data_IF_636470341196
#
_entry.id   IF_636470341196
#
_cell.length_a   1.000
_cell.length_b   1.000
_cell.length_c   1.000
_cell.angle_alpha   90.00
_cell.angle_beta   90.00
_cell.angle_gamma   90.00
#
_symmetry.space_group_name_H-M   'P 1'
#
loop_
_entity.id
_entity.type
_entity.pdbx_description
1 polymer ?
#
# COMPACT_ATOMS: atom_id res chain seq x y z
N UNK A 1 12.38 -12.98 6.55
CA UNK A 1 13.74 -12.73 7.61
C UNK A 1 12.89 -12.03 9.04
N UNK A 2 12.56 -12.48 9.52
CA UNK A 2 12.35 -12.77 11.05
C UNK A 2 13.12 -11.51 11.99
N UNK A 3 12.51 -11.20 13.09
CA UNK A 3 13.13 -9.95 13.59
C UNK A 3 14.48 -10.69 14.85
N UNK A 4 14.45 -12.18 14.94
CA UNK A 4 15.79 -12.75 15.50
C UNK A 4 16.75 -13.31 14.64
N UNK A 5 16.70 -12.93 13.43
CA UNK A 5 17.96 -13.47 12.07
C UNK A 5 18.46 -12.25 11.58
N UNK A 6 17.72 -10.93 11.52
CA UNK A 6 18.04 -9.68 11.37
C UNK A 6 18.91 -8.88 12.31
N UNK A 7 20.12 -8.55 11.89
CA UNK A 7 20.63 -6.96 12.23
C UNK A 7 19.81 -6.19 13.69
N UNK A 8 20.51 -5.69 14.29
CA UNK A 8 19.76 -4.39 15.23
C UNK A 8 19.27 -3.50 14.37
N UNK A 9 18.03 -3.52 14.16
CA UNK A 9 16.99 -2.21 13.76
C UNK A 9 17.37 -0.76 14.69
N UNK A 10 17.57 -0.99 15.58
CA UNK A 10 18.41 0.48 16.50
C UNK A 10 19.70 0.92 15.87
N UNK A 11 20.79 0.02 16.13
CA UNK A 11 21.82 0.35 14.82
C UNK A 11 21.93 0.93 13.69
N UNK A 12 20.75 0.48 12.92
CA UNK A 12 20.54 0.69 11.51
C UNK A 12 19.71 2.08 11.35
N UNK A 13 18.64 2.16 11.73
CA UNK A 13 17.78 3.59 11.87
C UNK A 13 18.85 4.88 12.83
N UNK A 14 19.68 4.64 13.65
CA UNK A 14 20.60 5.97 14.43
C UNK A 14 21.47 6.19 13.48
N UNK A 15 21.85 5.38 12.15
CA UNK A 15 22.91 5.94 11.05
C UNK A 15 22.18 6.67 10.04
N UNK A 16 20.82 6.61 9.75
CA UNK A 16 20.42 7.59 8.82
C UNK A 16 20.06 8.82 9.18
N UNK A 17 20.37 9.69 7.87
CA UNK A 17 20.62 10.89 7.99
C UNK A 17 18.80 11.67 8.15
N UNK A 18 18.94 12.63 8.75
CA UNK A 18 17.76 13.12 9.55
C UNK A 18 17.39 14.05 8.71
N UNK A 19 18.02 14.34 7.60
CA UNK A 19 17.76 15.32 6.75
C UNK A 19 16.38 14.74 5.86
N UNK A 20 16.43 13.33 5.27
CA UNK A 20 15.78 12.46 4.70
C UNK A 20 13.75 12.32 5.78
N UNK A 21 13.03 11.59 5.41
CA UNK A 21 11.82 11.13 6.22
C UNK A 21 12.30 9.07 4.83
N UNK A 22 11.69 8.64 6.01
CA UNK A 22 12.48 7.23 5.88
C UNK A 22 10.60 6.15 6.24
N UNK A 23 10.62 5.42 5.01
CA UNK A 23 9.53 4.30 5.37
C UNK A 23 10.39 2.84 5.52
N UNK A 24 9.58 2.55 6.41
CA UNK A 24 10.17 0.59 6.31
C UNK A 24 8.67 -0.49 6.49
N UNK A 25 9.21 -1.04 5.19
CA UNK A 25 8.17 -1.93 5.21
C UNK A 25 8.74 -3.47 5.43
N UNK A 26 7.80 -4.24 6.09
CA UNK A 26 7.92 -5.47 6.98
C UNK A 26 7.38 -6.90 6.40
N UNK A 27 7.99 -7.26 6.06
CA UNK A 27 7.57 -8.82 5.42
C UNK A 27 7.29 -10.47 6.00
N UNK A 28 7.31 -9.91 7.67
CA UNK A 28 7.46 -11.03 8.37
C UNK A 28 6.56 -10.24 10.21
N UNK A 29 5.98 -11.51 10.26
CA UNK A 29 5.02 -10.72 11.01
C UNK A 29 5.21 -10.15 12.59
N UNK A 30 6.82 -11.40 12.98
CA UNK A 30 7.82 -11.19 13.86
C UNK A 30 8.06 -9.67 14.19
N UNK A 31 7.57 -8.85 13.07
CA UNK A 31 8.30 -7.36 13.16
C UNK A 31 7.26 -6.27 13.60
N UNK A 32 5.65 -7.13 13.58
CA UNK A 32 4.55 -6.21 13.98
C UNK A 32 4.59 -6.15 15.78
N UNK A 33 5.11 -5.40 16.55
CA UNK A 33 5.57 -5.51 17.49
C UNK A 33 5.44 -3.70 18.21
N UNK A 34 4.80 -4.03 19.55
CA UNK A 34 4.96 -2.65 20.30
C UNK A 34 6.26 -2.29 20.33
N UNK A 35 7.50 -3.48 20.57
CA UNK A 35 8.89 -2.69 20.77
C UNK A 35 9.57 -1.98 19.13
N UNK A 36 9.42 -2.44 17.85
CA UNK A 36 9.31 -2.08 16.89
C UNK A 36 8.34 -0.82 16.35
N UNK A 37 7.11 -0.50 17.04
CA UNK A 37 6.59 0.59 17.27
C UNK A 37 7.01 1.94 17.68
N UNK A 38 6.99 2.14 18.76
CA UNK A 38 8.37 2.36 19.76
C UNK A 38 9.65 3.08 19.42
N UNK A 39 10.23 2.40 18.69
CA UNK A 39 11.12 2.54 18.01
C UNK A 39 11.38 3.37 16.78
N UNK A 40 10.09 2.79 15.33
CA UNK A 40 9.65 3.86 14.59
C UNK A 40 9.72 5.12 14.83
N UNK A 41 8.50 4.74 16.04
CA UNK A 41 8.18 6.22 16.52
C UNK A 41 9.30 7.29 17.07
N UNK A 42 10.22 6.37 18.14
CA UNK A 42 11.64 7.40 18.39
C UNK A 42 12.16 8.22 17.38
N UNK A 43 12.45 7.65 16.08
CA UNK A 43 13.04 7.82 15.32
C UNK A 43 12.58 8.70 13.93
N UNK A 44 11.00 9.13 14.08
CA UNK A 44 9.63 9.77 12.90
C UNK A 44 10.11 8.58 11.73
N UNK A 45 10.26 7.35 11.85
CA UNK A 45 10.17 6.22 10.42
C UNK A 45 8.92 6.02 10.27
N UNK A 46 8.01 6.10 8.92
CA UNK A 46 6.95 5.33 9.12
C UNK A 46 6.89 3.84 8.66
N UNK A 47 5.72 3.10 9.41
CA UNK A 47 5.75 2.29 8.95
C UNK A 47 5.38 1.78 7.95
N UNK A 48 5.39 1.35 6.89
CA UNK A 48 4.92 1.25 5.71
C UNK A 48 4.04 0.36 5.93
N UNK A 49 2.53 0.64 5.79
CA UNK A 49 1.14 -0.35 5.89
C UNK A 49 1.00 -0.65 4.51
N UNK A 50 0.94 -2.21 4.49
CA UNK A 50 1.05 -3.13 3.34
C UNK A 50 -0.35 -3.82 3.43
N UNK A 51 -0.59 -3.81 2.03
CA UNK A 51 -1.60 -5.08 1.61
C UNK A 51 -0.47 -6.35 0.95
N UNK A 52 -0.90 -7.07 1.97
CA UNK A 52 -0.07 -8.15 1.18
C UNK A 52 -0.45 -9.67 1.67
N UNK A 53 -0.79 -10.73 0.83
CA UNK A 53 -1.57 -11.69 1.01
C UNK A 53 -0.86 -12.64 2.60
N UNK A 54 0.08 -12.23 3.07
CA UNK A 54 0.28 -13.38 4.51
C UNK A 54 0.51 -12.61 5.45
N UNK A 55 0.34 -10.76 5.58
CA UNK A 55 0.08 -10.11 7.03
C UNK A 55 -1.35 -9.36 6.96
N UNK A 56 -1.83 -9.13 7.96
CA UNK A 56 -2.80 -8.32 8.16
C UNK A 56 -2.34 -7.18 8.23
N UNK A 57 -3.52 -6.14 7.34
CA UNK A 57 -3.44 -5.21 7.20
C UNK A 57 -3.15 -4.40 8.46
N UNK A 58 -2.62 -3.83 9.34
CA UNK A 58 -1.27 -2.82 10.25
C UNK A 58 -1.79 -1.60 10.20
N UNK A 59 -2.90 -1.04 10.21
CA UNK A 59 -2.91 0.97 10.29
C UNK A 59 -2.37 1.56 10.92
N UNK A 60 -1.32 0.84 11.46
CA UNK A 60 -0.50 1.67 12.48
C UNK A 60 0.33 2.76 12.24
N UNK A 61 0.26 4.21 12.38
CA UNK A 61 0.79 5.14 12.53
C UNK A 61 1.96 5.06 13.50
N UNK A 62 3.43 5.79 12.88
CA UNK A 62 4.31 6.01 13.88
C UNK A 62 5.20 6.99 13.20
N UNK A 63 4.40 8.03 12.76
CA UNK A 63 5.24 9.24 12.12
C UNK A 63 3.89 10.20 11.75
N UNK A 64 4.36 11.28 11.50
CA UNK A 64 3.56 12.84 10.69
C UNK A 64 3.41 12.27 9.67
N UNK A 65 3.32 11.65 8.57
CA UNK A 65 2.96 10.77 7.91
C UNK A 65 2.57 9.29 7.20
N UNK A 66 1.70 9.28 6.78
CA UNK A 66 1.68 7.53 6.64
C UNK A 66 2.29 7.20 4.84
N UNK A 67 2.25 5.91 5.11
CA UNK A 67 3.11 4.92 3.58
C UNK A 67 2.15 3.80 3.72
N UNK A 68 1.92 3.62 2.32
CA UNK A 68 0.94 2.66 1.93
C UNK A 68 1.20 1.92 0.67
N UNK A 69 1.35 0.36 0.42
CA UNK A 69 1.57 0.02 -0.47
C UNK A 69 0.57 -1.04 -0.63
N UNK A 70 -0.37 -1.12 -2.03
CA UNK A 70 -0.84 -1.80 -2.66
C UNK A 70 -0.60 -3.38 -3.78
N UNK A 71 0.08 -4.30 -2.77
CA UNK A 71 0.60 -5.62 -3.91
C UNK A 71 -0.09 -6.46 -3.98
N UNK A 72 -1.53 -6.24 -3.75
CA UNK A 72 -2.36 -7.39 -3.97
C UNK A 72 -2.77 -8.82 -2.92
N UNK A 73 -4.09 -9.26 -2.91
CA UNK A 73 -4.73 -10.01 -2.01
C UNK A 73 -4.10 -11.39 -2.79
N UNK A 74 -4.51 -12.62 -1.99
CA UNK A 74 -4.77 -14.36 -2.44
C UNK A 74 -3.29 -15.02 -3.00
N UNK A 75 -3.82 -16.18 -3.59
CA UNK A 75 -2.41 -16.91 -3.86
C UNK A 75 -1.93 -16.87 -4.91
N UNK A 76 -2.59 -15.60 -6.24
CA UNK A 76 -1.93 -15.40 -7.10
C UNK A 76 -0.84 -14.89 -6.95
N UNK A 77 0.41 -15.23 -8.26
CA UNK A 77 1.45 -15.12 -8.32
C UNK A 77 1.60 -13.01 -7.85
N UNK A 78 3.10 -12.79 -6.98
CA UNK A 78 3.04 -11.41 -6.62
C UNK A 78 3.20 -10.81 -7.43
N UNK A 79 2.34 -9.26 -7.20
CA UNK A 79 2.33 -8.30 -8.11
C UNK A 79 1.07 -8.29 -9.20
N UNK A 80 0.53 -9.70 -9.45
CA UNK A 80 -0.68 -10.48 -10.90
C UNK A 80 -1.52 -9.77 -9.70
N UNK A 81 -2.39 -9.35 -9.77
CA UNK A 81 -3.46 -8.36 -8.64
C UNK A 81 -4.18 -7.51 -9.38
N UNK A 82 -5.35 -7.43 -9.53
CA UNK A 82 -6.30 -6.84 -10.28
C UNK A 82 -7.28 -6.22 -9.21
N UNK A 83 -7.23 -5.67 -8.31
CA UNK A 83 -8.23 -5.02 -7.20
C UNK A 83 -9.85 -4.66 -7.60
N UNK A 84 -10.39 -5.82 -7.00
CA UNK A 84 -12.33 -5.04 -7.46
C UNK A 84 -12.34 -3.84 -6.70
N UNK A 85 -13.44 -3.38 -7.17
CA UNK A 85 -13.79 -2.02 -6.52
C UNK A 85 -14.14 -2.01 -5.46
N UNK A 86 -14.85 -3.15 -4.94
CA UNK A 86 -15.54 -3.33 -3.58
C UNK A 86 -14.37 -4.03 -2.62
N UNK A 87 -13.18 -4.23 -3.09
CA UNK A 87 -12.00 -4.24 -2.44
C UNK A 87 -11.03 -3.14 -2.35
N UNK A 88 -11.07 -2.41 -2.93
CA UNK A 88 -10.60 -0.97 -2.80
C UNK A 88 -11.51 -0.12 -1.63
N UNK A 89 -12.84 -0.37 -1.89
CA UNK A 89 -13.39 0.49 -1.09
C UNK A 89 -13.34 -0.19 0.63
N UNK A 90 -12.76 -0.87 1.01
CA UNK A 90 -12.84 -1.48 1.92
C UNK A 90 -11.36 -0.85 2.90
N UNK A 91 -10.58 0.12 2.15
CA UNK A 91 -9.71 0.99 1.99
C UNK A 91 -10.09 2.67 2.92
N UNK A 92 -11.12 2.71 2.00
CA UNK A 92 -11.87 3.62 2.63
C UNK A 92 -12.06 4.12 4.20
N UNK A 93 -12.39 3.45 4.74
CA UNK A 93 -12.36 3.11 6.14
C UNK A 93 -10.52 3.52 7.06
N UNK A 94 -10.34 2.66 6.62
CA UNK A 94 -8.57 2.90 6.97
C UNK A 94 -8.36 4.33 6.72
N UNK A 95 -7.64 4.39 5.40
CA UNK A 95 -7.32 5.86 5.40
C UNK A 95 -7.90 7.01 5.77
N UNK A 96 -9.32 7.48 6.08
CA UNK A 96 -9.32 8.05 7.19
C UNK A 96 -9.06 7.92 8.51
N UNK A 97 -9.07 6.53 9.04
CA UNK A 97 -8.48 6.66 10.54
C UNK A 97 -6.96 7.08 10.15
N UNK A 98 -6.23 6.58 9.43
CA UNK A 98 -4.70 7.37 9.41
C UNK A 98 -4.77 8.73 8.83
N UNK A 99 -5.81 9.38 8.22
CA UNK A 99 -5.42 10.83 7.98
C UNK A 99 -6.36 11.36 9.33
N UNK A 100 -6.78 10.88 10.28
CA UNK A 100 -7.10 11.69 11.74
C UNK A 100 -5.25 11.65 12.34
N UNK A 101 -4.29 10.90 11.97
CA UNK A 101 -3.25 10.51 12.62
C UNK A 101 -2.47 11.47 12.29
N UNK A 102 -1.86 11.66 11.16
CA UNK A 102 -1.28 12.30 9.82
C UNK A 102 -1.33 13.59 9.26
N UNK A 103 -0.14 14.32 8.80
CA UNK A 103 -0.79 15.12 7.62
C UNK A 103 -0.40 14.91 6.41
N UNK A 104 -0.17 13.60 6.32
CA UNK A 104 0.18 13.37 4.95
C UNK A 104 0.53 11.85 4.39
N UNK A 105 -0.67 11.43 3.41
CA UNK A 105 -0.83 10.07 3.14
C UNK A 105 -0.07 9.69 1.56
N UNK A 106 0.72 9.09 1.61
CA UNK A 106 1.62 8.51 0.52
C UNK A 106 1.00 7.06 -0.03
N UNK A 107 0.16 7.13 -0.66
CA UNK A 107 -0.20 5.53 -1.26
C UNK A 107 0.60 4.99 -2.83
N UNK A 108 0.90 3.88 -2.86
CA UNK A 108 1.40 3.36 -4.26
C UNK A 108 0.93 1.76 -4.11
N UNK A 109 0.23 2.16 -5.63
CA UNK A 109 0.02 0.63 -6.25
C UNK A 109 1.23 0.16 -7.16
N UNK A 110 1.21 -1.10 -6.25
CA UNK A 110 2.36 -1.89 -6.80
C UNK A 110 2.40 -3.43 -7.30
N UNK A 111 0.90 -3.95 -7.77
CA UNK A 111 0.38 -4.69 -8.64
C UNK A 111 0.26 -4.36 -10.08
N UNK A 112 1.92 -4.31 -10.53
CA UNK A 112 1.98 -4.16 -11.95
C UNK A 112 1.56 -5.13 -13.17
N UNK A 113 1.32 -6.04 -12.92
CA UNK A 113 1.22 -7.10 -13.93
C UNK A 113 0.04 -6.15 -14.66
N UNK A 114 0.27 -6.72 -16.24
CA UNK A 114 -1.15 -5.65 -17.07
C UNK A 114 -1.30 -4.30 -16.57
N UNK A 115 -0.69 -3.59 -16.73
CA UNK A 115 -1.11 -2.05 -16.39
C UNK A 115 -2.23 -2.05 -15.13
N UNK A 116 -2.68 -2.96 -13.98
CA UNK A 116 -3.55 -3.03 -13.08
C UNK A 116 -2.96 -1.77 -12.05
N UNK A 117 -1.96 -1.70 -11.77
CA UNK A 117 -1.40 -0.38 -10.88
C UNK A 117 -2.01 1.03 -10.92
N UNK A 118 -1.81 1.33 -12.31
CA UNK A 118 -2.19 2.62 -12.68
C UNK A 118 -3.97 2.45 -13.00
N UNK A 119 -4.61 1.57 -13.33
CA UNK A 119 -5.65 1.38 -13.57
C UNK A 119 -6.67 1.34 -11.75
N UNK A 120 -6.11 0.53 -11.04
CA UNK A 120 -6.35 0.54 -9.56
C UNK A 120 -6.06 2.16 -8.80
N UNK A 121 -5.29 2.95 -9.11
CA UNK A 121 -4.80 4.05 -8.34
C UNK A 121 -5.42 5.13 -8.93
N UNK A 122 -6.26 5.12 -9.96
CA UNK A 122 -7.19 6.12 -10.79
C UNK A 122 -8.81 5.91 -9.90
N UNK A 123 -9.11 4.43 -9.90
CA UNK A 123 -10.51 3.83 -8.84
C UNK A 123 -10.18 4.42 -7.44
N UNK A 124 -9.01 4.41 -6.87
CA UNK A 124 -8.87 4.90 -5.57
C UNK A 124 -9.19 6.24 -5.78
N UNK A 125 -8.09 7.14 -6.81
CA UNK A 125 -8.78 8.60 -6.66
C UNK A 125 -10.16 9.23 -6.77
N UNK A 126 -10.54 8.24 -7.53
CA UNK A 126 -12.32 8.53 -8.15
C UNK A 126 -12.96 7.95 -6.48
N UNK A 127 -13.21 6.94 -5.80
CA UNK A 127 -13.44 6.74 -4.09
C UNK A 127 -12.89 7.54 -3.62
N UNK A 128 -11.74 8.18 -3.25
CA UNK A 128 -11.33 9.39 -2.97
C UNK A 128 -11.99 10.78 -2.99
N UNK A 129 -12.68 10.61 -3.83
CA UNK A 129 -13.46 12.01 -4.70
C UNK A 129 -11.90 13.02 -5.04
N UNK A 130 -10.98 12.56 -5.75
CA UNK A 130 -9.68 13.29 -5.76
C UNK A 130 -9.62 13.59 -7.42
N UNK A 131 -10.14 12.41 -7.82
CA UNK A 131 -9.95 12.35 -9.96
C UNK A 131 -10.53 13.45 -10.24
N UNK A 132 -8.99 13.50 -10.92
CA UNK A 132 -9.37 14.99 -12.03
C UNK A 132 -10.03 14.30 -13.48
N UNK A 133 -10.83 15.85 -14.10
CA UNK A 133 -11.50 14.90 -15.42
C UNK A 133 -10.85 14.49 -16.35
N UNK A 134 -9.50 14.78 -16.58
CA UNK A 134 -8.18 14.32 -17.42
C UNK A 134 -8.40 12.77 -17.14
N UNK A 135 -7.88 12.71 -15.69
CA UNK A 135 -8.09 10.73 -15.24
C UNK A 135 -9.27 10.41 -15.18
N UNK A 136 -10.57 10.79 -15.11
CA UNK A 136 -11.59 10.03 -15.34
C UNK A 136 -11.97 9.72 -16.73
N UNK A 137 -11.57 9.96 -17.61
CA UNK A 137 -11.49 10.13 -18.99
C UNK A 137 -10.81 8.93 -19.16
N UNK A 138 -9.48 9.05 -18.22
CA UNK A 138 -8.44 7.80 -18.64
C UNK A 138 -9.07 6.66 -17.85
N UNK A 139 -9.60 7.01 -16.89
CA UNK A 139 -10.08 5.70 -15.98
C UNK A 139 -11.71 5.09 -16.79
N UNK A 140 -12.66 5.56 -17.54
CA UNK A 140 -13.25 4.88 -18.68
C UNK A 140 -12.77 4.47 -19.91
N UNK A 141 -11.73 4.96 -20.51
CA UNK A 141 -11.05 3.95 -21.44
C UNK A 141 -10.81 2.98 -20.90
N UNK A 142 -9.87 2.92 -20.05
CA UNK A 142 -9.15 1.67 -19.23
C UNK A 142 -9.97 0.75 -18.99
N UNK A 143 -11.52 0.99 -17.92
CA UNK A 143 -12.30 0.17 -17.88
C UNK A 143 -13.24 -0.94 -18.74
N UNK A 144 -13.16 0.07 -20.04
CA UNK A 144 -13.52 -0.26 -21.52
C UNK A 144 -12.69 -1.75 -22.40
N UNK A 145 -11.38 -1.29 -21.89
CA UNK A 145 -10.23 -2.06 -22.90
C UNK A 145 -10.30 -3.51 -21.86
N UNK A 146 -9.96 -3.42 -20.57
CA UNK A 146 -10.01 -4.22 -19.65
C UNK A 146 -11.54 -5.77 -19.97
N UNK A 147 -12.79 -4.45 -20.16
CA UNK A 147 -13.81 -5.74 -20.38
C UNK A 147 -13.80 -6.00 -21.88
N UNK A 148 -13.03 -5.95 -22.47
CA UNK A 148 -13.17 -6.63 -23.74
C UNK A 148 -11.84 -7.35 -23.62
N UNK A 149 -10.90 -7.43 -22.99
CA UNK A 149 -10.10 -8.38 -22.47
C UNK A 149 -10.64 -10.09 -22.38
N UNK A 150 -11.26 -9.45 -20.84
CA UNK A 150 -12.45 -10.81 -20.17
C UNK A 150 -12.99 -11.53 -20.74
N UNK A 151 -13.14 -11.01 -22.31
CA UNK A 151 -14.56 -11.82 -23.03
C UNK A 151 -13.56 -12.65 -24.01
N UNK A 152 -12.44 -12.85 -23.94
CA UNK A 152 -11.48 -13.79 -25.29
C UNK A 152 -10.59 -14.78 -24.25
N UNK A 153 -10.12 -14.40 -22.75
CA UNK A 153 -9.96 -15.55 -22.34
C UNK A 153 -10.58 -16.94 -21.44
N UNK A 154 -12.03 -17.15 -21.69
CA UNK A 154 -12.73 -17.81 -21.49
C UNK A 154 -12.62 -19.35 -22.03
N UNK A 155 -12.65 -18.81 -23.67
CA UNK A 155 -12.29 -20.14 -24.42
C UNK A 155 -10.70 -19.98 -25.08
N UNK A 156 -10.01 -21.01 -24.55
CA UNK A 156 -9.62 -21.70 -24.75
C UNK A 156 -8.45 -22.69 -23.78
#
# INVERSE_FOLDING_TARGET
>A
WAIDSMGDLETFLSALDPSYRYAIEFRHESWLSSSVWNLLEKYKIAHCIVDEPKLAIEPRVTTDFSYIRWHGHGEDIWYRYRYRLEELETWIPIIHQIQEQTDSILGYFNNHFFGYAPFNALQMLQLLEMITPKQQLKLERMSKALSHQQATLDTF
#
